data_IF_483574964518
#
_entry.id   IF_483574964518
#
_cell.length_a   1.000
_cell.length_b   1.000
_cell.length_c   1.000
_cell.angle_alpha   90.00
_cell.angle_beta   90.00
_cell.angle_gamma   90.00
#
_symmetry.space_group_name_H-M   'P 1'
#
loop_
_entity.id
_entity.type
_entity.pdbx_description
1 polymer ?
#
# COMPACT_ATOMS: atom_id res chain seq x y z
N UNK A 1 10.42 43.95 6.79
CA UNK A 1 9.97 42.67 5.95
C UNK A 1 11.02 41.14 6.27
N UNK A 2 12.14 41.57 6.96
CA UNK A 2 13.33 39.80 6.84
C UNK A 2 12.34 39.43 8.44
N UNK A 3 11.28 39.80 9.63
CA UNK A 3 11.02 39.28 10.78
C UNK A 3 10.09 38.54 10.18
N UNK A 4 9.05 39.35 9.48
CA UNK A 4 7.13 38.15 8.60
C UNK A 4 7.70 37.46 7.76
N UNK A 5 9.07 37.23 7.11
CA UNK A 5 9.71 36.25 6.49
C UNK A 5 9.73 34.98 7.03
N UNK A 6 10.56 35.45 8.54
CA UNK A 6 11.01 34.11 9.67
C UNK A 6 10.33 33.80 10.09
N UNK A 7 8.72 34.51 10.67
CA UNK A 7 8.05 33.47 10.80
C UNK A 7 6.98 33.12 10.26
N UNK A 8 6.87 33.07 8.84
CA UNK A 8 6.38 32.56 7.72
C UNK A 8 6.87 31.26 7.79
N UNK A 9 8.52 31.08 7.29
CA UNK A 9 9.28 29.71 7.14
C UNK A 9 9.10 29.01 8.65
N UNK A 10 8.65 29.58 9.25
CA UNK A 10 9.14 29.08 11.14
C UNK A 10 7.39 27.98 11.24
N UNK A 11 6.87 29.02 10.91
CA UNK A 11 5.43 28.15 10.62
C UNK A 11 4.65 27.59 10.15
N UNK A 12 5.33 27.58 8.95
CA UNK A 12 5.45 26.17 7.93
C UNK A 12 6.02 24.86 8.25
N UNK A 13 7.71 25.28 8.79
CA UNK A 13 8.17 24.22 9.19
C UNK A 13 7.66 23.38 10.27
N UNK A 14 6.52 24.48 10.78
CA UNK A 14 6.08 23.11 12.18
C UNK A 14 4.89 22.59 11.98
N UNK A 15 4.21 23.10 10.68
CA UNK A 15 3.43 22.63 10.04
C UNK A 15 3.12 21.25 9.68
N UNK A 16 4.62 21.21 9.05
CA UNK A 16 5.24 20.03 8.54
C UNK A 16 5.29 18.80 9.21
N UNK A 17 6.24 19.57 10.51
CA UNK A 17 6.40 18.27 11.31
C UNK A 17 5.11 17.58 12.00
N UNK A 18 4.01 18.57 12.03
CA UNK A 18 2.87 18.05 12.81
C UNK A 18 1.94 16.99 12.13
N UNK A 19 2.41 17.09 10.83
CA UNK A 19 1.95 15.75 9.72
C UNK A 19 2.68 14.37 9.87
N UNK A 20 3.86 14.28 11.01
CA UNK A 20 4.46 13.16 11.19
C UNK A 20 4.52 12.47 12.26
N UNK A 21 3.39 12.98 13.29
CA UNK A 21 3.31 12.72 14.51
C UNK A 21 1.84 11.86 14.82
N UNK A 22 0.85 11.26 13.86
CA UNK A 22 -0.29 10.72 13.09
C UNK A 22 -0.43 9.33 14.27
N UNK A 23 -1.17 8.73 14.68
CA UNK A 23 -1.49 7.34 15.39
C UNK A 23 -1.06 6.47 14.30
N UNK A 24 -0.50 5.65 14.53
CA UNK A 24 -0.11 4.41 13.54
C UNK A 24 -0.96 3.17 14.00
N UNK A 25 -2.36 3.32 12.68
CA UNK A 25 -2.78 2.48 13.08
C UNK A 25 -2.55 0.91 12.33
N UNK A 26 -2.69 -0.83 12.69
CA UNK A 26 -2.63 -1.41 12.00
C UNK A 26 -3.85 -2.16 11.28
N UNK A 27 -3.34 -1.58 10.18
CA UNK A 27 -4.60 -2.00 8.60
C UNK A 27 -4.72 -3.35 8.37
N UNK A 28 -3.63 -3.87 8.92
CA UNK A 28 -3.55 -5.77 8.97
C UNK A 28 -3.57 -6.08 10.33
N UNK A 29 -4.06 -7.58 10.63
CA UNK A 29 -4.11 -7.78 11.97
C UNK A 29 -2.37 -8.35 12.16
N UNK A 30 -1.99 -7.95 12.69
CA UNK A 30 -0.58 -8.28 13.33
C UNK A 30 -0.33 -9.69 13.58
N UNK A 31 -1.34 -10.33 14.50
CA UNK A 31 -1.23 -11.82 14.98
C UNK A 31 -2.46 -12.51 14.11
N UNK A 32 -1.76 -13.29 13.65
CA UNK A 32 -2.07 -15.06 13.03
C UNK A 32 -3.31 -15.13 14.05
N UNK A 33 -4.50 -15.12 13.06
CA UNK A 33 -5.75 -15.82 13.94
C UNK A 33 -5.15 -17.42 13.93
N UNK A 34 -5.58 -18.05 15.03
CA UNK A 34 -5.08 -19.88 15.02
C UNK A 34 -6.67 -19.83 14.65
N UNK A 35 -7.05 -20.52 13.29
CA UNK A 35 -8.21 -20.93 13.40
C UNK A 35 -8.21 -22.69 12.94
N UNK A 36 -8.59 -23.20 14.12
CA UNK A 36 -8.84 -24.67 13.67
C UNK A 36 -9.05 -24.89 11.99
N UNK A 37 -8.52 -25.68 10.65
CA UNK A 37 -9.03 -26.28 9.79
C UNK A 37 -10.49 -26.56 9.73
N UNK A 38 -11.13 -27.00 10.79
CA UNK A 38 -12.59 -27.67 10.62
C UNK A 38 -13.32 -26.30 10.39
N UNK A 39 -12.95 -25.24 11.14
CA UNK A 39 -13.70 -24.13 11.56
C UNK A 39 -13.82 -23.22 10.33
N UNK A 40 -12.49 -23.21 9.11
CA UNK A 40 -12.65 -22.38 8.01
C UNK A 40 -13.74 -23.26 7.16
N UNK A 41 -14.67 -22.58 7.17
CA UNK A 41 -15.97 -23.28 6.49
C UNK A 41 -15.61 -22.78 5.00
N UNK A 42 -14.77 -21.70 4.57
CA UNK A 42 -14.18 -21.68 2.96
C UNK A 42 -12.77 -20.85 3.04
N UNK A 43 -12.16 -21.57 1.26
CA UNK A 43 -11.14 -20.23 1.32
C UNK A 43 -11.41 -19.31 0.11
N UNK A 44 -11.32 -17.99 0.78
CA UNK A 44 -11.52 -17.16 -0.29
C UNK A 44 -10.22 -16.43 -1.18
N UNK A 45 -10.00 -16.71 -2.41
CA UNK A 45 -9.03 -15.35 -2.80
C UNK A 45 -9.98 -14.55 -3.52
N UNK A 46 -8.86 -13.40 -3.01
CA UNK A 46 -8.89 -12.58 -3.60
C UNK A 46 -8.29 -11.93 -5.41
N UNK A 47 -9.06 -11.72 -5.89
CA UNK A 47 -8.28 -11.36 -7.23
C UNK A 47 -8.61 -9.39 -7.69
N UNK A 48 -7.16 -9.07 -8.08
CA UNK A 48 -7.75 -7.51 -8.86
C UNK A 48 -7.65 -7.66 -9.95
N UNK A 49 -8.47 -7.00 -10.83
CA UNK A 49 -8.59 -6.62 -12.01
C UNK A 49 -7.44 -5.87 -12.54
N UNK A 50 -6.44 -5.84 -13.74
CA UNK A 50 -5.60 -5.47 -13.61
C UNK A 50 -4.86 -5.17 -15.34
N UNK A 51 -4.54 -3.82 -15.92
CA UNK A 51 -3.91 -3.79 -17.20
C UNK A 51 -2.24 -3.66 -17.20
N UNK A 52 -2.20 -4.11 -16.03
CA UNK A 52 -0.36 -4.30 -15.94
C UNK A 52 -0.11 -5.65 -16.62
N UNK A 53 0.98 -5.50 -17.53
CA UNK A 53 1.80 -6.33 -18.13
C UNK A 53 2.83 -7.37 -17.25
N UNK A 54 2.19 -8.98 -17.63
CA UNK A 54 2.61 -9.87 -16.73
C UNK A 54 4.39 -9.75 -16.79
N UNK A 55 4.95 -10.22 -15.95
CA UNK A 55 6.63 -10.26 -15.96
C UNK A 55 6.76 -11.78 -16.71
N UNK A 56 8.08 -11.26 -17.70
CA UNK A 56 8.26 -13.01 -17.99
C UNK A 56 9.40 -13.09 -17.96
N UNK A 57 10.38 -11.85 -17.82
CA UNK A 57 11.96 -12.16 -17.53
C UNK A 57 12.33 -12.21 -16.43
N UNK A 58 11.72 -12.12 -15.24
CA UNK A 58 11.87 -11.84 -13.99
C UNK A 58 11.19 -12.62 -13.03
N UNK A 59 11.12 -14.03 -12.75
CA UNK A 59 10.58 -14.74 -11.41
C UNK A 59 10.20 -14.04 -10.46
N UNK A 60 10.96 -13.11 -10.05
CA UNK A 60 10.54 -11.97 -8.56
C UNK A 60 9.30 -10.88 -9.41
N UNK A 61 9.39 -10.91 -10.10
CA UNK A 61 8.56 -9.67 -10.70
C UNK A 61 7.33 -10.30 -10.98
N UNK A 62 6.04 -9.25 -10.02
CA UNK A 62 4.74 -10.14 -11.45
C UNK A 62 4.24 -9.06 -12.00
N UNK A 63 4.81 -7.86 -12.42
CA UNK A 63 4.65 -7.42 -13.62
C UNK A 63 5.67 -6.72 -13.84
N UNK A 64 5.71 -5.95 -15.27
CA UNK A 64 7.18 -5.94 -15.96
C UNK A 64 7.38 -4.28 -16.11
N UNK A 65 6.08 -3.61 -15.66
CA UNK A 65 5.89 -2.15 -15.88
C UNK A 65 5.16 -1.37 -16.91
N UNK A 66 4.96 -2.53 -17.96
CA UNK A 66 4.05 -1.91 -19.02
C UNK A 66 2.94 -2.15 -19.01
N UNK A 67 1.82 -2.06 -19.59
CA UNK A 67 0.33 -2.05 -20.10
C UNK A 67 0.07 -3.16 -21.34
N UNK A 68 -0.57 -3.81 -20.60
CA UNK A 68 -1.56 -5.14 -21.61
C UNK A 68 -2.63 -4.89 -22.34
N UNK A 69 -2.70 -4.96 -23.44
CA UNK A 69 -4.26 -4.81 -24.27
C UNK A 69 -5.30 -5.25 -23.98
N UNK A 70 -4.82 -6.38 -22.83
CA UNK A 70 -6.14 -6.77 -22.18
C UNK A 70 -5.95 -6.95 -20.84
N UNK A 71 -7.54 -6.98 -20.19
CA UNK A 71 -7.19 -7.59 -19.20
C UNK A 71 -6.93 -7.76 -18.22
N UNK A 72 -5.90 -8.75 -17.39
CA UNK A 72 -5.99 -9.68 -16.51
C UNK A 72 -6.41 -9.78 -14.93
N UNK A 73 -6.27 -10.51 -13.96
CA UNK A 73 -6.41 -10.66 -13.14
C UNK A 73 -4.89 -11.15 -12.19
N UNK A 74 -4.76 -10.52 -11.08
CA UNK A 74 -3.73 -10.89 -9.97
C UNK A 74 -4.03 -11.25 -8.96
N UNK A 75 -3.65 -12.12 -8.35
CA UNK A 75 -4.18 -12.66 -6.82
C UNK A 75 -3.48 -11.78 -5.82
N UNK A 76 -3.99 -11.36 -5.10
CA UNK A 76 -3.84 -10.69 -3.18
C UNK A 76 -2.97 -12.00 -2.54
N UNK A 77 -1.71 -12.32 -2.49
CA UNK A 77 -1.14 -13.35 -0.93
C UNK A 77 -0.72 -12.81 -0.01
#
# INVERSE_FOLDING_TARGET
MTVHVKIVVGLAFALTLAGCAGPTHDLLNRKPVSAPASDIAARHEIFVATTRQQATKDPRQVFDGDRSLTTGYARVH
#
